data_IF_742382615748
#
_entry.id   IF_742382615748
#
_cell.length_a   1.000
_cell.length_b   1.000
_cell.length_c   1.000
_cell.angle_alpha   90.00
_cell.angle_beta   90.00
_cell.angle_gamma   90.00
#
_symmetry.space_group_name_H-M   'P 1'
#
loop_
_entity.id
_entity.type
_entity.pdbx_description
1 polymer ?
#
# COMPACT_ATOMS: atom_id res chain seq x y z
N UNK A 1 37.31 -15.72 7.08
CA UNK A 1 35.79 -14.87 7.48
C UNK A 1 34.58 -15.04 6.02
N UNK A 2 34.10 -16.60 5.61
CA UNK A 2 33.40 -16.43 4.23
C UNK A 2 31.96 -17.21 4.83
N UNK A 3 32.22 -17.81 5.66
CA UNK A 3 30.96 -19.32 5.92
C UNK A 3 29.66 -18.71 6.53
N UNK A 4 29.63 -17.77 6.59
CA UNK A 4 28.20 -17.00 7.47
C UNK A 4 27.39 -16.61 6.56
N UNK A 5 27.86 -16.18 5.10
CA UNK A 5 26.84 -15.94 4.13
C UNK A 5 26.30 -17.09 3.46
N UNK A 6 27.13 -17.61 2.80
CA UNK A 6 26.59 -19.53 2.56
C UNK A 6 25.77 -20.38 3.59
N UNK A 7 26.06 -20.08 4.69
CA UNK A 7 25.01 -20.38 5.56
C UNK A 7 23.54 -19.97 5.97
N UNK A 8 23.52 -18.38 5.79
CA UNK A 8 22.41 -17.56 5.44
C UNK A 8 21.38 -18.12 4.42
N UNK A 9 22.35 -18.21 3.01
CA UNK A 9 21.64 -18.75 1.85
C UNK A 9 20.58 -20.13 2.08
N UNK A 10 21.77 -21.44 2.57
CA UNK A 10 20.86 -22.32 2.56
C UNK A 10 19.89 -22.18 3.59
N UNK A 11 19.80 -21.17 4.67
CA UNK A 11 18.83 -21.13 5.63
C UNK A 11 17.27 -20.39 4.94
N UNK A 12 17.43 -19.19 3.93
CA UNK A 12 16.71 -18.91 3.08
C UNK A 12 16.11 -19.59 2.12
N UNK A 13 16.99 -20.67 0.92
CA UNK A 13 16.79 -21.46 0.76
C UNK A 13 15.56 -22.66 1.07
N UNK A 14 16.10 -23.04 2.32
CA UNK A 14 14.87 -24.23 2.96
C UNK A 14 14.24 -23.45 4.26
N UNK A 15 13.62 -22.20 3.72
CA UNK A 15 12.60 -21.87 5.26
C UNK A 15 11.53 -22.01 4.36
N UNK A 16 10.51 -22.32 5.40
CA UNK A 16 8.78 -22.72 5.09
C UNK A 16 8.40 -21.49 3.94
N UNK A 17 8.94 -20.23 4.04
CA UNK A 17 8.48 -18.67 2.91
C UNK A 17 9.71 -18.82 2.52
N UNK A 18 10.90 -19.76 1.89
CA UNK A 18 11.46 -19.49 0.80
C UNK A 18 11.29 -19.58 -0.70
N UNK A 19 12.55 -19.15 -1.62
CA UNK A 19 11.92 -19.37 -2.61
C UNK A 19 11.74 -20.41 -3.55
N UNK A 20 11.49 -21.79 -2.47
CA UNK A 20 10.77 -22.68 -3.07
C UNK A 20 9.34 -23.33 -3.15
N UNK A 21 8.61 -21.88 -2.23
CA UNK A 21 7.40 -22.44 -1.89
C UNK A 21 6.51 -20.87 -2.37
N UNK A 22 4.82 -21.30 -2.95
CA UNK A 22 4.70 -20.37 -3.26
C UNK A 22 4.01 -19.25 -2.28
N UNK A 23 4.65 -19.42 -0.80
CA UNK A 23 4.26 -18.46 0.14
C UNK A 23 5.85 -17.35 -0.06
N UNK A 24 6.34 -17.65 -1.00
CA UNK A 24 7.76 -16.15 -1.82
C UNK A 24 7.03 -15.44 -3.52
N UNK A 25 7.19 -16.71 -3.95
CA UNK A 25 6.79 -16.32 -5.67
C UNK A 25 5.23 -15.40 -5.36
N UNK A 26 4.49 -15.81 -4.61
CA UNK A 26 2.89 -14.58 -4.47
C UNK A 26 3.18 -13.47 -3.66
N UNK A 27 3.82 -13.21 -2.91
CA UNK A 27 4.29 -11.35 -2.36
C UNK A 27 4.92 -11.27 -3.47
N UNK A 28 6.40 -11.71 -4.29
CA UNK A 28 7.07 -11.29 -5.13
C UNK A 28 5.89 -10.90 -6.46
N UNK A 29 4.86 -11.72 -6.87
CA UNK A 29 4.19 -11.21 -7.67
C UNK A 29 3.15 -10.08 -7.19
N UNK A 30 3.06 -10.00 -6.20
CA UNK A 30 2.30 -8.75 -5.79
C UNK A 30 2.88 -7.32 -5.59
N UNK A 31 4.06 -7.22 -5.67
CA UNK A 31 5.10 -6.23 -5.95
C UNK A 31 4.69 -5.23 -6.84
N UNK A 32 4.34 -6.50 -8.32
CA UNK A 32 3.60 -6.05 -9.51
C UNK A 32 2.77 -4.43 -8.76
N UNK A 33 1.70 -4.48 -7.82
CA UNK A 33 0.50 -3.69 -7.47
C UNK A 33 1.21 -2.41 -6.97
N UNK A 34 2.86 -3.01 -5.87
CA UNK A 34 3.06 -1.82 -5.41
C UNK A 34 3.67 -0.55 -6.69
N UNK A 35 4.51 -1.42 -7.57
CA UNK A 35 4.76 -0.46 -8.90
C UNK A 35 4.03 0.12 -9.84
N UNK A 36 2.51 -0.18 -9.96
CA UNK A 36 1.48 -0.23 -9.90
C UNK A 36 1.06 1.33 -9.86
N UNK A 37 0.62 1.43 -8.01
CA UNK A 37 0.41 2.50 -7.86
C UNK A 37 1.71 3.49 -7.40
N UNK A 38 2.61 3.04 -7.20
CA UNK A 38 3.61 4.47 -7.27
C UNK A 38 4.19 4.51 -9.00
N UNK A 39 3.68 3.96 -9.89
CA UNK A 39 3.28 4.83 -11.56
C UNK A 39 2.00 5.75 -11.39
N UNK A 40 1.36 5.29 -10.52
CA UNK A 40 0.28 6.20 -10.46
C UNK A 40 0.56 7.33 -9.53
N UNK A 41 1.46 7.56 -9.33
CA UNK A 41 2.54 8.76 -8.85
C UNK A 41 2.29 9.93 -9.58
N UNK A 42 2.70 10.02 -10.98
CA UNK A 42 3.12 10.49 -12.03
C UNK A 42 1.15 10.99 -12.79
N UNK A 43 0.52 10.05 -12.60
CA UNK A 43 -1.64 10.69 -12.97
C UNK A 43 -1.49 12.09 -12.31
N UNK A 44 -2.37 12.85 -12.78
CA UNK A 44 -3.28 13.54 -11.95
C UNK A 44 -4.46 13.37 -10.91
N UNK A 45 -4.38 13.81 -9.94
CA UNK A 45 -4.93 13.96 -8.72
C UNK A 45 -6.56 13.82 -9.01
N UNK A 46 -7.10 14.21 -9.73
CA UNK A 46 -8.30 14.53 -10.01
C UNK A 46 -8.90 12.62 -10.69
N UNK A 47 -8.23 12.12 -11.38
CA UNK A 47 -8.31 11.02 -11.82
C UNK A 47 -8.19 10.08 -10.93
N UNK A 48 -7.81 10.24 -9.76
CA UNK A 48 -7.23 9.37 -8.39
C UNK A 48 -8.34 8.97 -7.56
N UNK A 49 -9.59 7.77 -7.47
CA UNK A 49 -10.24 7.71 -6.55
C UNK A 49 -9.68 7.86 -5.47
N UNK A 50 -9.92 8.47 -4.14
CA UNK A 50 -10.01 8.57 -2.65
C UNK A 50 -10.21 7.63 -1.77
N UNK A 51 -11.68 6.67 -2.26
CA UNK A 51 -12.06 6.03 -1.35
C UNK A 51 -11.19 4.69 -1.73
N UNK A 52 -10.75 4.44 -3.07
CA UNK A 52 -10.14 3.35 -3.28
C UNK A 52 -8.56 3.69 -2.75
N UNK A 53 -8.17 4.68 -2.94
CA UNK A 53 -6.63 4.68 -2.13
C UNK A 53 -7.00 4.42 -0.88
N UNK A 54 -8.12 5.00 -0.22
CA UNK A 54 -7.89 4.82 1.21
C UNK A 54 -8.40 3.25 1.20
N UNK A 55 -9.51 2.69 0.83
CA UNK A 55 -9.31 1.41 1.67
C UNK A 55 -7.95 0.24 1.11
N UNK A 56 -7.18 1.44 -0.07
CA UNK A 56 -5.86 0.37 -0.09
C UNK A 56 -4.90 0.38 1.20
N UNK A 57 -4.78 1.33 1.64
CA UNK A 57 -4.63 2.35 2.86
C UNK A 57 -4.58 1.43 4.10
N UNK A 58 -6.09 1.09 4.40
CA UNK A 58 -6.39 0.60 5.30
C UNK A 58 -5.72 -1.31 4.83
N UNK A 59 -6.69 -1.80 3.67
CA UNK A 59 -5.68 -2.55 3.85
C UNK A 59 -4.12 -3.02 4.07
N UNK A 60 -3.86 -2.57 3.61
CA UNK A 60 -2.34 -2.59 4.07
C UNK A 60 -1.61 -2.62 5.36
N UNK A 61 -2.26 -1.71 5.98
CA UNK A 61 -2.10 -1.33 7.35
C UNK A 61 -2.59 -2.45 8.18
N UNK A 62 -3.73 -3.30 7.98
CA UNK A 62 -4.07 -4.08 8.70
C UNK A 62 -3.59 -5.50 7.90
N UNK A 63 -3.29 -5.63 6.90
CA UNK A 63 -2.18 -6.65 6.62
C UNK A 63 -0.98 -6.91 7.18
N UNK A 64 -0.17 -5.54 6.88
CA UNK A 64 0.90 -5.69 7.80
C UNK A 64 1.27 -6.13 8.94
N UNK A 65 0.13 -5.58 9.87
CA UNK A 65 -0.19 -6.16 11.66
C UNK A 65 -0.34 -7.58 11.61
N UNK A 66 -1.31 -8.18 10.58
CA UNK A 66 -1.14 -9.82 10.87
C UNK A 66 -0.18 -10.57 10.18
N UNK A 67 0.58 -9.94 9.29
CA UNK A 67 2.00 -10.57 8.84
C UNK A 67 2.68 -11.10 9.89
N UNK A 68 2.96 -10.02 10.88
CA UNK A 68 3.64 -10.01 11.90
C UNK A 68 2.99 -11.16 13.13
N UNK A 69 1.52 -11.62 13.10
CA UNK A 69 1.33 -12.46 14.29
C UNK A 69 1.12 -13.24 13.72
N UNK A 70 1.01 -14.06 12.06
CA UNK A 70 1.17 -15.20 11.65
C UNK A 70 2.38 -16.28 12.09
N UNK A 71 2.48 -17.50 12.41
CA UNK A 71 3.30 -17.98 12.64
C UNK A 71 3.57 -19.55 11.58
N UNK A 72 4.45 -19.97 10.37
CA UNK A 72 5.72 -18.87 10.70
C UNK A 72 5.83 -17.35 10.65
N UNK A 73 6.33 -16.54 10.68
CA UNK A 73 6.58 -15.08 10.32
C UNK A 73 7.10 -14.73 8.81
N UNK A 74 5.72 -14.03 7.73
CA UNK A 74 6.34 -13.99 6.22
C UNK A 74 6.71 -12.20 6.16
N UNK A 75 7.80 -12.05 6.51
CA UNK A 75 8.39 -10.23 5.95
C UNK A 75 8.50 -9.88 4.83
N UNK A 76 8.14 -10.69 3.58
CA UNK A 76 7.90 -10.56 2.66
C UNK A 76 6.46 -10.17 2.38
N UNK A 77 5.68 -10.95 3.02
CA UNK A 77 4.50 -10.79 2.40
C UNK A 77 4.34 -8.92 3.90
N UNK A 78 4.52 -9.06 4.80
CA UNK A 78 4.83 -7.72 5.34
C UNK A 78 5.18 -6.53 4.80
N UNK A 79 6.46 -6.85 4.18
CA UNK A 79 6.99 -5.46 3.32
C UNK A 79 5.89 -5.38 1.86
N UNK A 80 5.25 -6.03 1.32
CA UNK A 80 4.69 -6.06 0.35
C UNK A 80 3.22 -4.76 0.41
N UNK A 81 2.44 -5.36 1.57
CA UNK A 81 1.70 -4.80 2.32
C UNK A 81 1.94 -3.25 2.89
N UNK A 82 2.56 -3.18 3.98
CA UNK A 82 3.37 -1.79 4.01
C UNK A 82 3.77 -0.76 3.16
N UNK A 83 4.61 -1.61 1.97
CA UNK A 83 4.92 -0.38 0.73
C UNK A 83 3.49 -0.30 -0.31
N UNK A 84 2.69 -1.69 -0.05
CA UNK A 84 1.11 -0.76 -0.82
C UNK A 84 0.24 0.15 0.08
N UNK A 85 0.18 -0.15 1.51
CA UNK A 85 -0.28 1.03 2.46
C UNK A 85 0.75 2.43 2.34
N UNK A 86 1.95 2.78 2.02
CA UNK A 86 2.72 3.36 2.08
C UNK A 86 2.08 4.62 0.70
N UNK A 87 2.61 3.63 -0.28
CA UNK A 87 2.14 4.63 -1.67
C UNK A 87 0.79 4.61 -1.61
N UNK A 88 -0.37 4.09 -1.20
CA UNK A 88 -1.47 4.83 -1.20
C UNK A 88 -2.05 5.86 -0.41
N UNK A 89 -1.16 6.15 1.08
CA UNK A 89 -1.35 6.51 1.96
C UNK A 89 -0.49 7.77 1.29
N UNK A 90 0.12 8.26 0.24
CA UNK A 90 0.99 9.48 -0.30
C UNK A 90 -0.05 9.58 -1.27
N UNK A 91 -0.48 8.75 -2.01
CA UNK A 91 -2.02 9.35 -3.09
C UNK A 91 -3.22 9.88 -2.13
N UNK A 92 -3.25 9.73 -0.72
CA UNK A 92 -4.38 10.12 -0.11
C UNK A 92 -3.93 11.57 0.50
N UNK A 93 -2.72 12.15 0.83
CA UNK A 93 -2.00 13.02 1.44
C UNK A 93 -1.93 14.07 0.00
N UNK A 94 -1.62 13.65 -1.08
CA UNK A 94 -1.42 14.13 -2.19
C UNK A 94 -3.31 14.96 -2.98
N UNK A 95 -4.14 14.19 -2.47
CA UNK A 95 -6.05 14.28 -2.75
C UNK A 95 -5.90 15.60 -2.03
N UNK A 96 -6.01 15.15 -1.03
CA UNK A 96 -6.06 15.88 0.61
C UNK A 96 -5.58 17.40 0.34
N UNK A 97 -4.26 17.47 0.05
CA UNK A 97 -3.47 18.81 -0.55
C UNK A 97 -3.97 19.48 -1.34
N UNK A 98 -4.52 18.80 -2.71
CA UNK A 98 -5.17 19.26 -3.57
C UNK A 98 -6.51 19.77 -3.36
N UNK A 99 -7.36 19.00 -2.76
CA UNK A 99 -8.39 19.90 -2.29
C UNK A 99 -8.16 21.08 -1.24
N UNK A 100 -7.61 21.13 -0.52
CA UNK A 100 -6.82 22.12 0.54
C UNK A 100 -6.41 23.63 -0.44
N UNK A 101 -5.48 23.34 -1.37
CA UNK A 101 -4.90 24.11 -2.19
C UNK A 101 -5.50 24.73 -3.28
N UNK A 102 -6.28 23.98 -4.51
CA UNK A 102 -6.32 24.08 -5.42
C UNK A 102 -8.37 24.69 -5.65
N UNK A 103 -9.18 23.74 -4.55
CA UNK A 103 -10.54 23.27 -4.28
C UNK A 103 -10.79 24.40 -3.31
N UNK A 104 -10.16 25.05 -2.66
CA UNK A 104 -10.30 25.48 -1.27
C UNK A 104 -11.54 24.94 -0.37
N UNK A 105 -11.40 23.50 -0.65
CA UNK A 105 -12.36 22.55 0.35
C UNK A 105 -12.09 22.79 1.77
N UNK A 106 -12.93 23.12 2.82
CA UNK A 106 -12.75 22.78 4.22
C UNK A 106 -12.05 21.55 4.40
N UNK A 107 -11.40 22.06 5.89
CA UNK A 107 -10.80 20.50 6.22
C UNK A 107 -11.67 19.66 6.20
N UNK A 108 -12.64 19.36 6.69
CA UNK A 108 -14.16 18.44 7.13
C UNK A 108 -14.56 17.99 5.69
N UNK A 109 -15.04 19.21 4.76
CA UNK A 109 -15.14 19.00 3.03
C UNK A 109 -14.21 17.80 2.52
N UNK A 110 -13.09 18.34 2.67
CA UNK A 110 -11.89 17.21 2.35
C UNK A 110 -11.35 15.63 2.93
N UNK A 111 -11.79 15.74 4.04
CA UNK A 111 -11.65 14.21 4.81
C UNK A 111 -13.02 13.76 4.72
N UNK A 112 -14.62 14.37 4.58
CA UNK A 112 -15.59 13.44 4.01
C UNK A 112 -15.63 12.95 2.58
N UNK A 113 -15.09 13.63 1.62
CA UNK A 113 -14.49 12.91 0.27
C UNK A 113 -13.49 11.77 0.75
N UNK A 114 -12.66 12.20 1.10
CA UNK A 114 -11.58 10.67 1.65
C UNK A 114 -12.53 9.62 1.93
N UNK A 115 -13.55 9.58 2.64
CA UNK A 115 -14.22 8.51 3.62
C UNK A 115 -15.48 8.03 2.50
N UNK A 116 -16.10 8.84 2.53
CA UNK A 116 -17.19 8.80 1.68
C UNK A 116 -17.40 8.21 -0.38
N UNK A 117 -16.35 8.74 -1.40
CA UNK A 117 -15.90 9.10 -2.12
C UNK A 117 -17.10 8.57 -3.19
N UNK A 118 -18.28 9.25 -3.09
CA UNK A 118 -19.54 9.42 -4.11
C UNK A 118 -19.78 10.97 -3.91
N UNK A 119 -19.01 11.39 -4.82
CA UNK A 119 -20.00 11.98 -6.44
C UNK A 119 -20.70 12.70 -6.14
N UNK A 120 -21.45 13.83 -6.21
CA UNK A 120 -22.38 14.61 -6.92
C UNK A 120 -22.40 16.23 -6.39
N UNK A 121 -21.75 16.57 -5.34
CA UNK A 121 -22.13 17.87 -3.98
C UNK A 121 -21.27 18.73 -3.87
N UNK A 122 -20.53 19.47 -4.61
CA UNK A 122 -20.21 20.85 -4.58
C UNK A 122 -20.98 21.47 -5.65
N UNK A 123 -21.62 21.09 -6.35
CA UNK A 123 -22.61 21.61 -7.63
C UNK A 123 -24.34 22.17 -7.22
N UNK A 124 -24.38 21.82 -5.90
CA UNK A 124 -25.69 22.19 -5.75
C UNK A 124 -26.12 22.89 -3.79
N UNK A 125 -24.92 23.28 -2.99
CA UNK A 125 -24.89 23.81 -2.12
C UNK A 125 -24.27 25.07 -1.70
#
# INVERSE_FOLDING_TARGET
MSSRFASGFKRLLNSETGPKTVHFWAPVLKWSLVFAGANDLQRPVEKISATQQAALFATGAIWTRWSFVIKPKNYLLASVNFFLGAVAGTQIIRIYNWRRTVKGDSTMQALNYLIEGNTEETANV
#
